data_IF_700974862294
#
_entry.id   IF_700974862294
#
_cell.length_a   1.000
_cell.length_b   1.000
_cell.length_c   1.000
_cell.angle_alpha   90.00
_cell.angle_beta   90.00
_cell.angle_gamma   90.00
#
_symmetry.space_group_name_H-M   'P 1'
#
loop_
_entity.id
_entity.type
_entity.pdbx_description
1 polymer ?
#
# COMPACT_ATOMS: atom_id res chain seq x y z
N UNK A 1 -22.09 -15.87 6.87
CA UNK A 1 -21.21 -14.60 7.88
C UNK A 1 -20.36 -13.73 6.82
N UNK A 2 -20.46 -12.55 6.67
CA UNK A 2 -19.52 -12.14 6.14
C UNK A 2 -18.00 -12.30 6.20
N UNK A 3 -17.72 -12.10 4.84
CA UNK A 3 -15.91 -12.46 4.63
C UNK A 3 -15.49 -11.60 5.34
N UNK A 4 -14.27 -11.92 5.23
CA UNK A 4 -13.36 -10.93 6.62
C UNK A 4 -12.89 -10.03 5.91
N UNK A 5 -13.03 -9.76 4.90
CA UNK A 5 -12.45 -8.69 3.74
C UNK A 5 -13.77 -7.51 3.84
N UNK A 6 -14.58 -7.90 4.22
CA UNK A 6 -16.01 -6.91 4.63
C UNK A 6 -15.89 -6.01 5.52
N UNK A 7 -14.91 -6.12 6.81
CA UNK A 7 -14.25 -5.63 7.90
C UNK A 7 -13.11 -5.73 8.12
N UNK A 8 -12.03 -6.25 7.73
CA UNK A 8 -10.58 -6.71 8.10
C UNK A 8 -9.67 -7.28 7.24
N UNK A 9 -8.79 -5.95 6.77
CA UNK A 9 -7.79 -6.46 5.68
C UNK A 9 -6.23 -6.20 6.47
N UNK A 10 -5.56 -7.50 6.03
CA UNK A 10 -4.23 -7.11 6.47
C UNK A 10 -3.40 -7.01 5.33
N UNK A 11 -1.95 -5.67 5.30
CA UNK A 11 -1.11 -5.63 4.57
C UNK A 11 -0.12 -5.96 4.91
N UNK A 12 0.79 -6.96 4.49
CA UNK A 12 2.12 -7.03 4.68
C UNK A 12 3.01 -5.66 3.89
N UNK A 13 4.13 -5.34 4.42
CA UNK A 13 4.54 -3.93 3.86
C UNK A 13 6.63 -4.27 3.65
N UNK A 14 6.50 -5.37 2.65
CA UNK A 14 8.29 -6.06 2.56
C UNK A 14 9.12 -4.78 2.62
N UNK A 15 10.26 -4.63 3.36
CA UNK A 15 11.45 -3.82 3.24
C UNK A 15 10.70 -2.67 4.17
N UNK A 16 9.94 -2.78 5.57
CA UNK A 16 9.61 -2.00 6.20
C UNK A 16 10.52 -2.31 7.54
N UNK A 17 11.10 -1.61 8.58
CA UNK A 17 11.03 -1.99 9.85
C UNK A 17 9.86 -2.11 10.69
N UNK A 18 10.03 -1.74 12.25
CA UNK A 18 8.34 -1.38 13.11
C UNK A 18 8.57 0.13 12.53
N UNK A 19 7.30 0.17 12.76
CA UNK A 19 6.44 1.21 12.11
C UNK A 19 6.93 2.44 10.78
N UNK A 20 8.32 2.40 11.00
CA UNK A 20 8.47 3.05 10.03
C UNK A 20 10.10 2.84 9.42
N UNK A 21 10.64 3.06 8.26
CA UNK A 21 12.21 2.75 8.04
C UNK A 21 12.39 1.84 7.08
N UNK A 22 13.57 1.02 7.29
CA UNK A 22 14.13 -0.16 6.33
C UNK A 22 14.51 0.44 5.03
N UNK A 23 14.82 -0.62 4.40
CA UNK A 23 15.04 -0.75 3.17
C UNK A 23 13.70 -0.54 1.86
N UNK A 24 12.62 -0.74 2.10
CA UNK A 24 11.49 -1.00 1.18
C UNK A 24 10.86 0.38 1.07
N UNK A 25 9.96 0.13 0.30
CA UNK A 25 9.06 1.17 -0.31
C UNK A 25 8.01 1.59 1.19
N UNK A 26 8.47 1.44 2.46
CA UNK A 26 7.74 1.84 3.39
C UNK A 26 6.50 3.24 3.85
N UNK A 27 6.61 4.02 3.58
CA UNK A 27 5.68 5.18 3.33
C UNK A 27 4.52 4.77 2.94
N UNK A 28 3.52 5.21 3.60
CA UNK A 28 2.27 4.70 3.06
C UNK A 28 1.03 5.83 3.87
N UNK A 29 1.70 6.54 4.33
CA UNK A 29 0.94 7.77 5.27
C UNK A 29 0.86 7.17 7.01
N UNK A 30 1.34 6.49 7.46
CA UNK A 30 1.17 6.01 8.86
C UNK A 30 1.85 7.22 9.31
N UNK A 31 1.99 7.03 10.53
CA UNK A 31 3.01 8.11 11.53
C UNK A 31 3.53 9.35 11.13
N UNK A 32 2.94 10.38 10.58
CA UNK A 32 4.05 11.37 10.22
C UNK A 32 5.06 11.15 9.11
N UNK A 33 4.66 10.20 8.09
CA UNK A 33 6.09 9.93 7.32
C UNK A 33 4.91 10.42 6.17
N UNK A 34 6.06 11.72 5.81
CA UNK A 34 5.14 11.98 4.47
C UNK A 34 5.38 11.18 3.22
N UNK A 35 4.52 10.82 2.22
CA UNK A 35 4.61 9.88 1.98
C UNK A 35 5.52 10.20 0.41
N UNK A 36 5.58 11.90 0.11
CA UNK A 36 6.65 12.52 -1.51
C UNK A 36 5.17 11.70 -2.14
N UNK A 37 4.24 11.34 -2.15
CA UNK A 37 3.10 10.95 -3.23
C UNK A 37 1.96 11.44 -2.85
N UNK A 38 1.18 12.13 -3.96
CA UNK A 38 0.11 12.33 -4.20
C UNK A 38 -0.98 12.81 -2.56
N UNK A 39 -1.60 13.33 -1.98
CA UNK A 39 -2.77 13.31 -0.84
C UNK A 39 -3.60 12.66 -1.37
N UNK A 40 -3.69 11.49 -1.77
CA UNK A 40 -4.89 10.41 -2.37
C UNK A 40 -4.82 8.99 -1.51
N UNK A 41 -5.60 8.41 -1.00
CA UNK A 41 -6.44 7.31 -0.14
C UNK A 41 -5.15 5.86 -0.81
N UNK A 42 -5.36 5.75 -1.89
CA UNK A 42 -4.11 4.64 -2.49
C UNK A 42 -2.92 5.15 -1.97
N UNK A 43 -2.28 6.28 -1.36
CA UNK A 43 -0.72 6.23 -1.17
C UNK A 43 -0.98 6.84 0.84
N UNK A 44 -1.93 7.11 1.15
CA UNK A 44 -1.93 7.36 2.65
C UNK A 44 -3.36 6.36 3.34
N UNK A 45 -2.70 5.44 4.52
CA UNK A 45 -4.03 4.52 5.33
C UNK A 45 -4.75 5.00 6.03
N UNK A 46 -4.89 6.36 5.88
CA UNK A 46 -5.59 7.05 7.61
C UNK A 46 -6.87 7.78 6.28
N UNK A 47 -6.30 7.99 5.11
CA UNK A 47 -7.50 8.57 4.15
C UNK A 47 -7.98 7.43 3.67
N UNK A 48 -7.95 6.17 3.08
CA UNK A 48 -8.12 4.92 2.74
C UNK A 48 -9.05 4.48 3.92
N UNK A 49 -8.76 4.08 5.26
CA UNK A 49 -9.87 4.28 6.22
C UNK A 49 -10.88 5.04 6.03
N UNK A 50 -10.82 6.25 6.05
CA UNK A 50 -11.66 7.38 5.80
C UNK A 50 -12.77 6.77 4.69
N UNK A 51 -12.42 7.18 3.69
CA UNK A 51 -13.37 6.47 2.47
C UNK A 51 -13.77 5.18 2.94
N UNK A 52 -13.04 3.93 3.44
CA UNK A 52 -13.65 2.75 3.96
C UNK A 52 -15.03 3.16 4.39
N UNK A 53 -15.08 3.59 5.24
CA UNK A 53 -15.92 3.73 6.61
C UNK A 53 -16.96 4.70 5.96
N UNK A 54 -16.43 5.82 5.72
CA UNK A 54 -17.49 6.96 5.26
C UNK A 54 -18.38 6.72 3.72
N UNK A 55 -17.43 6.25 2.65
CA UNK A 55 -17.31 6.19 1.21
C UNK A 55 -17.86 4.31 0.87
N UNK A 56 -17.88 3.52 1.95
CA UNK A 56 -17.72 2.46 1.77
C UNK A 56 -16.33 1.87 0.40
N UNK A 57 -15.64 2.23 0.28
CA UNK A 57 -14.84 1.95 -0.84
C UNK A 57 -13.60 1.30 -0.06
N UNK A 58 -13.39 0.03 0.30
CA UNK A 58 -12.13 -0.60 0.67
C UNK A 58 -10.93 -0.82 0.21
N UNK A 59 -10.14 -0.39 0.89
CA UNK A 59 -8.93 -0.46 -0.03
C UNK A 59 -8.16 -1.81 -0.10
N UNK A 60 -8.21 -1.98 -1.78
CA UNK A 60 -7.63 -3.58 -2.00
C UNK A 60 -6.06 -3.61 -2.20
N UNK A 61 -5.00 -2.14 -1.78
CA UNK A 61 -4.00 -2.15 -2.43
C UNK A 61 -3.81 -1.18 -1.08
N UNK A 62 -2.56 -0.85 -0.65
CA UNK A 62 -2.02 0.46 -0.24
C UNK A 62 -0.36 0.75 -1.16
N UNK A 63 -0.02 1.90 -1.33
CA UNK A 63 0.97 2.17 -2.10
C UNK A 63 2.49 2.80 -1.34
N UNK A 64 3.21 2.25 -1.03
CA UNK A 64 4.22 2.68 -0.60
C UNK A 64 5.10 3.44 -1.12
N UNK A 65 6.26 3.97 -0.79
CA UNK A 65 6.61 5.29 -1.25
C UNK A 65 8.39 4.98 -0.24
N UNK A 66 9.66 5.33 -1.36
CA UNK A 66 10.77 5.70 -0.59
C UNK A 66 11.42 6.60 -0.89
N UNK A 67 12.31 7.24 -0.04
CA UNK A 67 13.36 8.40 -0.19
C UNK A 67 12.21 10.02 -0.64
N UNK A 68 12.42 10.40 -1.59
CA UNK A 68 11.72 11.65 -2.81
C UNK A 68 10.57 11.05 -3.65
N UNK A 69 9.92 9.44 -3.03
CA UNK A 69 8.92 9.62 -3.60
C UNK A 69 8.38 8.91 -4.87
N UNK A 70 10.01 8.42 -5.34
CA UNK A 70 9.78 7.92 -6.72
C UNK A 70 10.22 6.55 -6.87
N UNK A 71 10.72 6.26 -5.90
CA UNK A 71 10.66 4.72 -5.55
C UNK A 71 8.98 4.27 -5.06
N UNK A 72 8.17 3.33 -5.47
CA UNK A 72 7.10 3.21 -4.89
C UNK A 72 6.65 1.25 -5.35
N UNK A 73 6.15 0.34 -4.38
CA UNK A 73 5.40 -0.21 -4.27
C UNK A 73 3.66 -0.74 -4.02
N UNK A 74 3.69 -0.82 -4.99
CA UNK A 74 2.41 -1.89 -4.45
C UNK A 74 1.79 -2.73 -3.48
N UNK A 75 1.23 -2.70 -1.67
CA UNK A 75 1.58 -3.40 -0.93
C UNK A 75 0.13 -3.95 -1.10
N UNK A 76 0.00 -5.43 -1.03
CA UNK A 76 -1.02 -6.27 -1.70
C UNK A 76 -1.63 -6.80 -0.18
N UNK A 77 -3.33 -6.77 -0.36
CA UNK A 77 -4.03 -7.44 0.44
C UNK A 77 -3.33 -9.02 0.57
N UNK A 78 -3.26 -9.20 2.02
CA UNK A 78 -3.27 -10.53 2.25
C UNK A 78 -4.39 -11.77 2.24
N UNK A 79 -4.35 -12.18 1.54
CA UNK A 79 -2.52 -13.54 1.30
C UNK A 79 -2.30 -13.11 0.03
N UNK A 80 -2.46 -12.02 -1.00
CA UNK A 80 -2.23 -12.00 -2.28
C UNK A 80 -0.34 -11.48 -1.89
N UNK A 81 0.37 -11.55 -2.98
CA UNK A 81 1.82 -11.45 -2.88
C UNK A 81 2.21 -9.94 -3.79
N UNK A 82 2.99 -9.24 -3.65
CA UNK A 82 3.30 -7.93 -5.00
C UNK A 82 4.80 -8.71 -5.37
N UNK A 83 4.07 -8.68 -6.58
CA UNK A 83 5.11 -9.47 -7.35
C UNK A 83 5.76 -8.71 -8.43
N UNK A 84 6.76 -8.71 -8.99
CA UNK A 84 7.63 -8.12 -9.63
C UNK A 84 7.18 -8.53 -11.23
N UNK A 85 6.75 -8.10 -12.31
CA UNK A 85 6.69 -8.14 -13.58
C UNK A 85 7.98 -7.75 -14.67
N UNK A 86 8.64 -8.66 -15.03
CA UNK A 86 10.35 -7.82 -15.91
C UNK A 86 9.49 -7.17 -16.91
N UNK A 87 8.19 -7.78 -17.61
CA UNK A 87 7.85 -6.57 -19.15
C UNK A 87 7.65 -5.18 -18.84
N UNK A 88 7.38 -4.49 -17.51
CA UNK A 88 6.71 -3.58 -17.53
C UNK A 88 8.26 -2.51 -16.68
N UNK A 89 8.40 -1.62 -17.71
CA UNK A 89 9.64 -0.46 -17.41
C UNK A 89 9.19 0.72 -16.36
N UNK A 90 7.87 1.05 -15.92
CA UNK A 90 7.39 1.95 -15.45
C UNK A 90 6.91 1.61 -14.37
N UNK A 91 6.62 2.40 -13.14
CA UNK A 91 6.17 1.92 -11.84
C UNK A 91 4.96 1.05 -11.80
N UNK A 92 3.87 1.60 -12.56
CA UNK A 92 1.98 1.33 -12.45
C UNK A 92 2.63 0.35 -13.35
N UNK A 93 2.18 -1.10 -12.41
CA UNK A 93 2.20 -2.31 -12.31
C UNK A 93 2.95 -3.52 -12.86
N UNK A 94 4.72 -2.77 -12.63
CA UNK A 94 6.03 -3.15 -11.87
C UNK A 94 5.97 -3.92 -11.23
N UNK A 95 4.89 -4.18 -10.20
CA UNK A 95 4.31 -4.95 -8.86
C UNK A 95 3.58 -5.50 -8.98
N UNK A 96 2.37 -6.51 -9.51
CA UNK A 96 1.09 -6.64 -9.28
C UNK A 96 1.00 -7.43 -8.62
N UNK A 97 -0.03 -7.75 -7.52
CA UNK A 97 -1.18 -8.67 -6.45
C UNK A 97 -1.62 -9.90 -7.13
N UNK A 98 -0.85 -11.09 -6.73
CA UNK A 98 -1.08 -12.64 -7.06
C UNK A 98 -1.31 -13.45 -5.77
N UNK A 99 -2.00 -13.98 -5.54
CA UNK A 99 -1.71 -15.42 -4.69
C UNK A 99 -0.52 -16.58 -4.94
#
# INVERSE_FOLDING_TARGET
MPSLDSFYRLFLVPGMAHCTGGPGAGRFGQLNAPTNAVNASSHNILLALVDWVEGGVAPDTIIGTKGNGWTRRVHCRYPQRSVWKKEKWWWKGKFVCEE
#
